data_IF_163818281458
#
_entry.id   IF_163818281458
#
_cell.length_a   1.000
_cell.length_b   1.000
_cell.length_c   1.000
_cell.angle_alpha   90.00
_cell.angle_beta   90.00
_cell.angle_gamma   90.00
#
_symmetry.space_group_name_H-M   'P 1'
#
loop_
_entity.id
_entity.type
_entity.pdbx_description
1 polymer ?
#
# COMPACT_ATOMS: atom_id res chain seq x y z
N UNK A 1 -13.53 -28.42 -20.14
CA UNK A 1 -13.16 -27.16 -19.85
C UNK A 1 -11.88 -27.05 -19.67
N UNK A 2 -10.95 -27.07 -18.85
CA UNK A 2 -9.40 -26.53 -18.64
C UNK A 2 -8.85 -26.78 -20.65
N UNK A 3 -9.13 -27.49 -21.50
CA UNK A 3 -8.57 -27.76 -22.84
C UNK A 3 -9.03 -26.42 -23.63
N UNK A 4 -10.39 -26.36 -22.99
CA UNK A 4 -11.21 -24.73 -24.19
C UNK A 4 -10.24 -23.47 -23.50
N UNK A 5 -10.09 -23.27 -22.05
CA UNK A 5 -9.50 -22.39 -21.87
C UNK A 5 -8.10 -22.09 -22.21
N UNK A 6 -6.88 -23.44 -22.06
CA UNK A 6 -5.97 -23.45 -22.88
C UNK A 6 -6.08 -23.04 -24.33
N UNK A 7 -7.19 -23.20 -25.13
CA UNK A 7 -7.21 -22.83 -26.51
C UNK A 7 -7.57 -21.63 -26.76
N UNK A 8 -8.36 -20.78 -25.69
CA UNK A 8 -8.32 -19.66 -25.80
C UNK A 8 -7.19 -18.62 -25.23
N UNK A 9 -6.46 -18.63 -24.27
CA UNK A 9 -5.18 -18.78 -23.86
C UNK A 9 -4.57 -18.39 -24.79
N UNK A 10 -4.44 -19.44 -25.97
CA UNK A 10 -2.96 -19.87 -26.51
C UNK A 10 -3.56 -18.96 -28.10
N UNK A 11 -4.62 -18.01 -28.37
CA UNK A 11 -4.89 -17.29 -29.36
C UNK A 11 -4.91 -16.13 -28.87
N UNK A 12 -5.39 -15.63 -27.40
CA UNK A 12 -4.70 -14.51 -27.13
C UNK A 12 -3.49 -13.73 -26.74
N UNK A 13 -3.02 -15.20 -26.32
CA UNK A 13 -1.25 -14.24 -26.44
C UNK A 13 -0.60 -14.44 -27.76
N UNK A 14 -1.13 -15.09 -28.80
CA UNK A 14 -0.69 -14.98 -30.14
C UNK A 14 -1.17 -13.99 -31.11
N UNK A 15 -2.65 -13.21 -30.40
CA UNK A 15 -3.15 -12.17 -30.99
C UNK A 15 -2.39 -10.80 -31.13
N UNK A 16 -2.11 -9.75 -32.39
CA UNK A 16 -1.51 -8.72 -32.86
C UNK A 16 -2.29 -7.64 -31.93
N UNK A 17 -3.67 -7.90 -31.69
CA UNK A 17 -4.80 -6.58 -30.93
C UNK A 17 -4.68 -6.78 -29.37
N UNK A 18 -4.44 -8.00 -28.86
CA UNK A 18 -4.17 -8.13 -27.73
C UNK A 18 -2.73 -7.48 -27.30
N UNK A 19 -2.04 -8.00 -27.78
CA UNK A 19 -0.12 -7.06 -27.80
C UNK A 19 -0.12 -5.52 -28.10
N UNK A 20 -0.75 -5.19 -28.97
CA UNK A 20 -1.18 -3.33 -29.04
C UNK A 20 -2.07 -3.15 -27.81
N UNK A 21 -2.97 -3.83 -27.46
CA UNK A 21 -3.52 -3.13 -26.04
C UNK A 21 -2.86 -2.87 -25.01
N UNK A 22 -2.05 -3.95 -24.55
CA UNK A 22 -1.11 -4.54 -23.48
C UNK A 22 0.23 -3.42 -23.81
N UNK A 23 0.35 -2.63 -24.80
CA UNK A 23 1.57 -1.54 -25.36
C UNK A 23 1.09 -0.26 -25.46
N UNK A 24 -0.20 -0.14 -24.71
CA UNK A 24 -0.83 0.78 -25.13
C UNK A 24 -0.77 1.16 -23.67
N UNK A 25 -1.80 0.00 -22.39
CA UNK A 25 -1.37 0.45 -21.54
C UNK A 25 -0.30 0.62 -20.49
N UNK A 26 1.16 -0.19 -21.06
CA UNK A 26 2.81 0.60 -20.59
C UNK A 26 2.66 1.83 -21.00
N UNK A 27 2.44 2.29 -22.03
CA UNK A 27 2.59 3.86 -22.01
C UNK A 27 1.74 4.81 -21.72
N UNK A 28 0.26 4.61 -21.73
CA UNK A 28 -0.65 4.87 -20.67
C UNK A 28 0.03 4.95 -18.97
N UNK A 29 -0.10 4.13 -18.67
CA UNK A 29 0.32 3.64 -17.20
C UNK A 29 1.86 4.27 -16.57
N UNK A 30 2.42 4.46 -17.75
CA UNK A 30 3.99 5.35 -17.44
C UNK A 30 3.25 6.60 -16.88
N UNK A 31 2.81 6.82 -17.76
CA UNK A 31 2.16 9.07 -17.24
C UNK A 31 1.24 8.75 -16.07
N UNK A 32 0.38 7.64 -15.85
CA UNK A 32 -0.35 7.23 -14.95
C UNK A 32 0.32 7.53 -13.27
N UNK A 33 1.97 7.35 -12.80
CA UNK A 33 2.58 7.66 -11.90
C UNK A 33 2.01 9.33 -11.80
N UNK A 34 1.82 10.06 -12.32
CA UNK A 34 1.33 11.79 -12.17
C UNK A 34 0.06 12.29 -13.07
N UNK A 35 -0.54 11.23 -13.64
CA UNK A 35 -2.15 11.98 -13.88
C UNK A 35 -3.18 12.30 -12.82
N UNK A 36 -3.48 13.33 -12.61
CA UNK A 36 -4.84 13.80 -11.84
C UNK A 36 -6.31 13.48 -12.41
N UNK A 37 -6.47 12.32 -11.54
CA UNK A 37 -7.73 11.70 -11.84
C UNK A 37 -8.54 12.66 -10.94
N UNK A 38 -9.93 12.67 -11.29
CA UNK A 38 -11.23 13.10 -10.02
C UNK A 38 -11.45 12.41 -9.02
N UNK A 39 -11.54 12.69 -8.10
CA UNK A 39 -11.42 12.10 -6.38
C UNK A 39 -11.94 11.25 -6.66
N UNK A 40 -13.13 10.63 -7.27
CA UNK A 40 -13.71 9.40 -7.40
C UNK A 40 -13.21 8.43 -8.14
N UNK A 41 -12.57 8.58 -9.31
CA UNK A 41 -11.92 8.46 -10.29
C UNK A 41 -10.45 7.56 -9.51
N UNK A 42 -9.42 8.61 -8.67
CA UNK A 42 -8.53 8.42 -8.08
C UNK A 42 -8.50 7.51 -6.28
N UNK A 43 -9.86 7.34 -6.30
CA UNK A 43 -10.16 5.98 -4.97
C UNK A 43 -10.68 4.65 -5.76
N UNK A 44 -11.37 4.72 -7.04
CA UNK A 44 -11.17 3.34 -7.72
C UNK A 44 -9.88 2.67 -8.16
N UNK A 45 -8.88 3.99 -8.63
CA UNK A 45 -8.06 3.47 -9.47
C UNK A 45 -6.61 3.88 -8.01
N UNK A 46 -6.94 3.81 -6.65
CA UNK A 46 -6.27 4.04 -5.81
C UNK A 46 -4.88 3.13 -5.43
N UNK A 47 -4.07 3.20 -6.37
CA UNK A 47 -2.89 2.76 -6.42
C UNK A 47 -2.10 1.26 -6.63
N UNK A 48 -3.61 0.55 -6.46
CA UNK A 48 -2.99 -1.48 -6.11
C UNK A 48 -3.62 -1.53 -7.84
N UNK A 49 -4.63 -1.73 -8.10
CA UNK A 49 -5.25 -2.17 -9.95
C UNK A 49 -4.38 -1.41 -10.82
N UNK A 50 -4.35 -0.96 -10.99
CA UNK A 50 -3.56 0.05 -11.82
C UNK A 50 -1.95 -0.62 -12.02
N UNK A 51 -1.11 -0.73 -10.72
CA UNK A 51 0.11 -0.92 -10.45
C UNK A 51 -0.08 -1.98 -10.96
N UNK A 52 -0.88 -3.07 -10.37
CA UNK A 52 -0.95 -4.74 -10.67
C UNK A 52 -1.40 -4.99 -12.42
N UNK A 53 -1.99 -3.80 -13.30
CA UNK A 53 -2.27 -4.30 -14.49
C UNK A 53 -1.07 -3.61 -15.16
N UNK A 54 -0.59 -2.64 -14.63
CA UNK A 54 1.27 -2.23 -15.30
C UNK A 54 2.21 -3.46 -15.00
N UNK A 55 2.38 -3.97 -14.18
CA UNK A 55 3.57 -4.85 -13.94
C UNK A 55 2.86 -6.17 -14.85
N UNK A 56 1.56 -6.54 -14.77
CA UNK A 56 1.38 -7.59 -15.56
C UNK A 56 1.56 -7.07 -16.73
N UNK A 57 1.56 -5.67 -17.83
CA UNK A 57 1.77 -5.52 -18.49
C UNK A 57 3.23 -5.47 -19.33
N UNK A 58 3.95 -5.61 -18.21
CA UNK A 58 5.60 -5.43 -18.33
C UNK A 58 5.77 -6.52 -18.72
N UNK A 59 5.76 -7.65 -17.65
CA UNK A 59 5.80 -9.19 -17.28
C UNK A 59 5.62 -9.53 -18.60
N UNK A 60 4.73 -9.31 -19.52
CA UNK A 60 3.42 -9.93 -20.51
C UNK A 60 4.36 -9.57 -21.57
N UNK A 61 4.73 -8.45 -22.13
CA UNK A 61 5.75 -7.92 -23.16
C UNK A 61 6.75 -8.68 -23.32
N UNK A 62 7.61 -8.83 -21.91
CA UNK A 62 9.00 -10.00 -22.48
C UNK A 62 8.48 -11.81 -22.23
N UNK A 63 7.42 -11.82 -21.93
CA UNK A 63 6.82 -13.30 -21.51
C UNK A 63 5.98 -14.12 -22.34
N UNK A 64 5.29 -12.72 -23.19
CA UNK A 64 3.94 -13.29 -24.35
C UNK A 64 3.19 -14.69 -23.59
N UNK A 65 2.92 -14.45 -22.43
CA UNK A 65 2.28 -15.89 -22.04
C UNK A 65 1.38 -15.30 -20.43
N UNK A 66 0.20 -15.07 -21.07
CA UNK A 66 -0.87 -14.75 -19.78
C UNK A 66 -0.78 -15.27 -18.73
N UNK A 67 -0.55 -16.62 -18.76
CA UNK A 67 -0.75 -17.66 -17.58
C UNK A 67 0.82 -17.11 -16.51
N UNK A 68 1.58 -17.43 -17.24
CA UNK A 68 3.24 -16.84 -16.79
C UNK A 68 3.03 -15.52 -16.04
N UNK A 69 2.19 -14.64 -16.93
CA UNK A 69 2.32 -13.36 -16.37
C UNK A 69 1.22 -12.91 -15.33
N UNK A 70 0.35 -14.04 -15.40
CA UNK A 70 -0.26 -13.38 -13.93
C UNK A 70 0.12 -14.09 -13.09
N UNK A 71 0.63 -15.64 -13.35
CA UNK A 71 1.32 -15.58 -11.72
C UNK A 71 2.86 -15.31 -11.12
N UNK A 72 3.26 -14.91 -12.13
CA UNK A 72 4.43 -13.68 -11.78
C UNK A 72 4.05 -12.44 -11.38
N UNK A 73 2.81 -12.28 -11.74
CA UNK A 73 2.53 -10.46 -11.24
C UNK A 73 2.13 -10.94 -9.70
N UNK A 74 1.25 -12.21 -9.62
CA UNK A 74 0.83 -12.91 -7.94
C UNK A 74 1.93 -12.30 -7.11
N UNK A 75 3.00 -13.04 -7.67
CA UNK A 75 4.09 -13.52 -6.88
C UNK A 75 4.80 -12.10 -6.06
N UNK A 76 4.76 -11.81 -7.36
CA UNK A 76 5.77 -9.95 -7.33
C UNK A 76 4.96 -9.29 -6.20
N UNK A 77 3.56 -8.82 -6.33
CA UNK A 77 2.59 -8.33 -5.47
C UNK A 77 2.84 -9.07 -4.17
N UNK A 78 2.28 -10.19 -3.65
CA UNK A 78 2.56 -10.83 -2.40
C UNK A 78 3.94 -10.40 -2.02
N UNK A 79 5.01 -10.41 -2.61
CA UNK A 79 6.25 -10.00 -2.26
C UNK A 79 6.50 -8.53 -1.81
N UNK A 80 6.04 -7.69 -2.57
CA UNK A 80 6.16 -6.17 -2.54
C UNK A 80 5.35 -5.64 -1.56
N UNK A 81 3.61 -6.54 -1.35
CA UNK A 81 2.75 -5.87 -0.53
C UNK A 81 2.94 -6.55 1.01
N UNK A 82 3.43 -7.64 0.97
CA UNK A 82 4.24 -7.80 2.38
C UNK A 82 4.89 -8.14 2.96
N UNK A 83 6.07 -9.30 1.69
CA UNK A 83 7.33 -9.75 2.36
C UNK A 83 8.01 -8.45 2.26
N UNK A 84 8.41 -7.89 1.50
CA UNK A 84 8.86 -6.49 1.59
C UNK A 84 8.10 -5.27 2.13
N UNK A 85 7.04 -4.85 2.53
CA UNK A 85 6.45 -4.38 3.19
C UNK A 85 6.64 -3.55 4.61
N UNK A 86 7.52 -2.72 5.33
CA UNK A 86 7.90 -2.87 6.82
C UNK A 86 6.28 -2.89 7.19
N UNK A 87 5.25 -2.10 7.11
CA UNK A 87 4.11 -1.76 7.49
C UNK A 87 3.32 -3.31 7.45
N UNK A 88 3.65 -4.54 7.00
CA UNK A 88 3.51 -5.84 7.24
C UNK A 88 3.30 -6.58 7.89
N UNK A 89 2.66 -7.30 8.65
CA UNK A 89 2.61 -8.44 9.81
C UNK A 89 3.70 -9.17 8.97
N UNK A 90 3.84 -9.27 8.18
CA UNK A 90 4.67 -10.62 7.26
C UNK A 90 6.29 -10.19 6.55
N UNK A 91 6.31 -8.87 7.19
CA UNK A 91 7.99 -8.42 6.58
C UNK A 91 8.91 -8.85 7.47
N UNK A 92 9.55 -9.43 5.92
CA UNK A 92 11.23 -10.42 6.60
C UNK A 92 12.20 -9.62 6.54
N UNK A 93 12.25 -7.99 6.19
CA UNK A 93 13.69 -7.48 6.32
C UNK A 93 13.54 -7.25 7.80
N UNK A 94 15.12 -7.76 8.24
CA UNK A 94 15.51 -7.27 9.57
C UNK A 94 15.10 -5.85 10.35
N UNK A 95 14.95 -5.53 11.11
CA UNK A 95 14.66 -4.10 12.07
C UNK A 95 15.69 -3.04 12.08
N UNK A 96 17.00 -3.84 12.11
CA UNK A 96 17.85 -3.34 11.77
C UNK A 96 18.42 -2.72 10.58
N UNK A 97 18.05 -3.13 9.45
CA UNK A 97 17.84 -2.09 8.27
C UNK A 97 16.57 -1.76 7.62
N UNK A 98 15.49 -1.28 8.62
CA UNK A 98 14.45 -0.70 8.33
C UNK A 98 14.99 0.63 8.81
N UNK A 99 14.96 1.78 7.59
CA UNK A 99 15.27 3.03 8.19
C UNK A 99 13.86 3.90 8.67
N UNK A 100 13.77 4.06 9.54
CA UNK A 100 12.57 4.67 10.60
C UNK A 100 12.09 6.35 10.23
N UNK A 101 13.19 6.69 9.27
CA UNK A 101 13.56 8.43 9.41
C UNK A 101 11.92 9.29 9.23
N UNK A 102 11.33 8.09 7.85
CA UNK A 102 9.89 8.93 7.65
C UNK A 102 8.98 8.63 7.97
N UNK A 103 9.16 8.11 9.51
CA UNK A 103 7.69 8.02 10.49
C UNK A 103 7.83 8.84 11.39
N UNK A 104 8.47 9.99 11.38
CA UNK A 104 9.49 11.37 12.53
C UNK A 104 8.78 12.16 11.53
N UNK A 105 9.01 12.23 10.39
CA UNK A 105 8.80 13.39 8.98
C UNK A 105 7.84 13.65 8.47
N UNK A 106 6.73 13.97 9.12
CA UNK A 106 5.10 14.23 8.85
C UNK A 106 5.00 14.84 7.44
N UNK A 107 6.25 15.28 6.74
CA UNK A 107 5.56 16.16 5.60
C UNK A 107 7.34 16.09 4.34
N UNK A 108 7.38 14.62 4.87
CA UNK A 108 8.54 14.00 3.76
C UNK A 108 9.13 14.93 2.68
N UNK A 109 10.32 15.68 4.21
CA UNK A 109 11.26 16.92 3.66
C UNK A 109 12.64 15.94 4.17
N UNK A 110 12.59 15.20 4.44
CA UNK A 110 14.13 14.52 4.98
C UNK A 110 14.54 14.70 6.19
N UNK A 111 13.64 15.92 7.09
CA UNK A 111 14.48 16.74 8.13
C UNK A 111 13.40 16.78 9.34
N UNK A 112 13.45 16.14 10.19
CA UNK A 112 13.16 16.39 11.65
C UNK A 112 13.08 17.90 11.91
N UNK A 113 11.89 18.98 11.84
CA UNK A 113 11.67 19.72 12.11
C UNK A 113 11.38 20.10 13.72
N UNK A 114 11.62 21.71 14.02
CA UNK A 114 11.44 22.04 15.32
C UNK A 114 9.94 22.08 15.77
N UNK A 115 9.39 21.98 14.42
CA UNK A 115 7.58 22.57 14.64
C UNK A 115 6.73 21.24 14.72
N UNK A 116 7.98 20.15 14.34
CA UNK A 116 7.60 18.80 14.32
C UNK A 116 7.33 18.11 15.80
N UNK A 117 8.76 18.04 16.84
CA UNK A 117 8.78 18.22 17.80
C UNK A 117 7.70 18.62 18.98
N UNK A 118 7.67 20.15 18.51
CA UNK A 118 6.77 20.74 19.36
C UNK A 118 5.13 20.31 19.25
N UNK A 119 4.85 20.11 18.02
CA UNK A 119 3.70 19.54 17.88
C UNK A 119 2.91 18.04 18.40
N UNK A 120 4.49 17.40 18.33
CA UNK A 120 4.12 16.12 19.36
C UNK A 120 4.44 15.98 20.74
N UNK A 121 5.18 16.79 21.21
CA UNK A 121 5.15 17.46 22.80
C UNK A 121 3.78 17.79 22.99
N UNK A 122 3.17 18.92 22.53
CA UNK A 122 1.88 18.94 22.39
C UNK A 122 0.35 17.83 22.37
N UNK A 123 0.68 16.87 21.93
CA UNK A 123 -0.19 15.37 21.60
C UNK A 123 0.40 14.79 23.24
N UNK A 124 1.47 14.56 23.16
CA UNK A 124 2.08 13.89 24.56
C UNK A 124 1.57 14.76 25.75
N UNK A 125 1.09 15.71 26.15
CA UNK A 125 0.94 16.86 27.36
C UNK A 125 -0.81 16.43 27.00
N UNK A 126 -1.45 16.63 26.03
CA UNK A 126 -2.57 16.68 26.06
C UNK A 126 -3.60 14.98 26.53
N UNK A 127 -2.72 14.18 25.86
CA UNK A 127 -2.52 12.58 26.67
C UNK A 127 -2.40 12.15 28.06
N UNK A 128 -1.62 12.77 28.13
CA UNK A 128 -0.98 13.38 29.93
C UNK A 128 -2.58 14.05 31.05
N UNK A 129 -2.64 15.05 30.41
CA UNK A 129 -3.82 15.70 31.14
C UNK A 129 -5.26 14.78 30.99
N UNK A 130 -5.44 13.75 29.86
CA UNK A 130 -6.25 12.84 29.56
C UNK A 130 -6.39 11.85 30.65
N UNK A 131 -5.32 11.48 30.64
CA UNK A 131 -4.66 9.75 31.29
C UNK A 131 -4.94 10.28 32.92
N UNK A 132 -4.58 11.39 33.51
CA UNK A 132 -5.29 12.56 35.05
C UNK A 132 -6.60 12.29 35.45
N UNK A 133 -7.41 12.91 34.14
CA UNK A 133 -8.95 13.26 34.35
C UNK A 133 -9.30 11.95 34.90
N UNK A 134 -8.93 10.46 33.65
CA UNK A 134 -9.18 8.96 33.46
C UNK A 134 -8.99 8.37 35.03
N UNK A 135 -7.78 8.74 35.57
CA UNK A 135 -7.27 7.61 36.83
C UNK A 135 -8.48 8.66 38.21
N UNK A 136 -8.40 10.23 37.91
CA UNK A 136 -9.06 11.04 38.70
C UNK A 136 -10.77 10.16 39.00
N UNK A 137 -11.58 10.28 37.45
CA UNK A 137 -12.70 9.51 37.67
C UNK A 137 -12.89 7.94 38.11
N UNK A 138 -11.67 7.17 37.68
CA UNK A 138 -11.37 5.79 38.73
C UNK A 138 -11.78 5.90 40.34
N UNK A 139 -10.59 6.83 40.83
CA UNK A 139 -10.78 6.78 42.13
C UNK A 139 -12.05 7.04 42.69
N UNK A 140 -12.71 8.15 41.97
CA UNK A 140 -13.91 8.40 42.36
C UNK A 140 -15.21 7.02 42.40
N UNK A 141 -15.25 6.56 41.41
CA UNK A 141 -16.07 5.09 41.23
C UNK A 141 -15.69 4.39 41.98
N UNK A 142 -14.38 4.08 42.29
CA UNK A 142 -13.63 3.26 43.61
C UNK A 142 -14.34 3.34 44.35
N UNK A 143 -14.36 4.64 45.29
CA UNK A 143 -14.90 5.22 46.55
C UNK A 143 -16.12 5.04 46.34
N UNK A 144 -17.37 5.40 45.57
CA UNK A 144 -18.47 4.98 45.69
C UNK A 144 -19.10 4.12 45.93
N UNK A 145 -18.02 2.53 45.37
CA UNK A 145 -18.32 1.51 45.52
C UNK A 145 -18.07 0.70 46.53
N UNK A 146 -17.12 1.31 47.47
CA UNK A 146 -16.48 1.11 49.01
C UNK A 146 -17.78 1.90 50.12
N UNK A 147 -18.81 2.33 49.60
CA UNK A 147 -19.44 2.79 50.23
C UNK A 147 -20.76 2.49 50.41
N UNK A 148 -21.59 1.70 49.41
CA UNK A 148 -22.28 0.77 49.34
C UNK A 148 -22.00 -0.14 49.83
#
# INVERSE_FOLDING_TARGET
MLKHIKYTLHYLNNSKFFAGLVMIMLNIGSKYITIKLSKSQEQYLRNTIARQLLIFSIIWMGTKDILISLAMTAVFVVMTDHLFNEQSQYCIIPQALRTYEDVLDVNDDGRVTPEEVENAQRVLEKVKQQQQRRNHLRMLENFQMRAM
#
